data_IF_227259748133
#
_entry.id   IF_227259748133
#
_cell.length_a   1.000
_cell.length_b   1.000
_cell.length_c   1.000
_cell.angle_alpha   90.00
_cell.angle_beta   90.00
_cell.angle_gamma   90.00
#
_symmetry.space_group_name_H-M   'P 1'
#
loop_
_entity.id
_entity.type
_entity.pdbx_description
1 polymer ?
#
# COMPACT_ATOMS: atom_id res chain seq x y z
N UNK A 1 -59.74 14.33 12.86
CA UNK A 1 -58.53 13.57 11.93
C UNK A 1 -57.35 14.52 12.68
N UNK A 2 -56.02 14.06 13.59
CA UNK A 2 -54.82 14.23 13.15
C UNK A 2 -54.36 13.00 13.59
N UNK A 3 -53.56 13.06 12.07
CA UNK A 3 -52.09 12.69 11.53
C UNK A 3 -51.10 12.71 12.29
N UNK A 4 -50.15 12.09 13.55
CA UNK A 4 -48.98 12.33 14.10
C UNK A 4 -48.16 11.53 13.07
N UNK A 5 -47.19 12.65 12.65
CA UNK A 5 -46.01 12.12 11.83
C UNK A 5 -44.92 11.38 12.98
N UNK A 6 -44.72 10.13 12.90
CA UNK A 6 -43.34 9.72 13.65
C UNK A 6 -42.18 9.95 12.54
N UNK A 7 -41.21 10.59 13.34
CA UNK A 7 -39.49 11.26 12.36
C UNK A 7 -39.10 10.00 12.86
N UNK A 8 -38.70 8.95 12.37
CA UNK A 8 -37.57 8.19 12.79
C UNK A 8 -35.97 8.87 12.41
N UNK A 9 -35.63 9.46 13.76
CA UNK A 9 -34.80 9.74 13.26
C UNK A 9 -33.37 9.08 12.99
N UNK A 10 -33.19 8.68 11.99
CA UNK A 10 -32.06 7.75 11.23
C UNK A 10 -30.94 8.36 11.90
N UNK A 11 -30.05 7.59 12.72
CA UNK A 11 -28.91 8.33 13.71
C UNK A 11 -28.13 7.41 12.68
N UNK A 12 -27.33 8.08 11.76
CA UNK A 12 -25.89 7.67 10.99
C UNK A 12 -25.36 8.20 11.90
N UNK A 13 -24.71 6.66 12.56
CA UNK A 13 -23.26 6.87 13.79
C UNK A 13 -22.36 7.42 12.42
N UNK A 14 -21.71 8.91 12.43
CA UNK A 14 -20.77 9.17 12.19
C UNK A 14 -19.75 8.64 13.55
N UNK A 15 -19.04 8.05 12.63
CA UNK A 15 -17.96 7.14 13.08
C UNK A 15 -17.03 8.23 12.48
N UNK A 16 -15.98 8.86 13.41
CA UNK A 16 -14.87 9.25 13.35
C UNK A 16 -13.82 8.83 12.71
N UNK A 17 -13.67 8.75 11.33
CA UNK A 17 -12.61 8.11 10.58
C UNK A 17 -10.95 8.07 11.37
N UNK A 18 -10.84 6.88 11.94
CA UNK A 18 -9.63 6.34 12.38
C UNK A 18 -8.71 6.57 11.34
N UNK A 19 -7.53 7.17 11.10
CA UNK A 19 -6.22 6.81 10.18
C UNK A 19 -5.87 5.74 10.39
N UNK A 20 -6.77 4.35 10.41
CA UNK A 20 -6.45 2.97 10.87
C UNK A 20 -6.93 2.34 9.20
N UNK A 21 -6.26 1.50 8.77
CA UNK A 21 -6.82 0.83 7.34
C UNK A 21 -7.32 -0.37 8.05
N UNK A 22 -8.61 -0.69 7.97
CA UNK A 22 -9.39 -1.80 8.04
C UNK A 22 -9.55 -3.34 7.21
N UNK A 23 -9.39 -4.37 7.07
CA UNK A 23 -8.68 -5.12 5.88
C UNK A 23 -10.19 -5.61 5.67
N UNK A 24 -11.16 -5.49 6.37
CA UNK A 24 -12.55 -6.81 5.99
C UNK A 24 -12.33 -7.64 6.52
N UNK A 25 -13.95 -8.55 6.48
CA UNK A 25 -14.08 -10.02 6.18
C UNK A 25 -13.40 -10.70 5.90
N UNK A 26 -12.29 -11.91 6.13
CA UNK A 26 -12.18 -12.70 5.10
C UNK A 26 -11.06 -12.69 4.54
N UNK A 27 -10.45 -10.85 4.89
CA UNK A 27 -9.14 -10.67 4.55
C UNK A 27 -7.72 -10.56 5.30
N UNK A 28 -6.86 -11.64 5.32
CA UNK A 28 -6.04 -11.64 6.17
C UNK A 28 -4.98 -10.14 6.62
N UNK A 29 -4.88 -9.82 5.26
CA UNK A 29 -3.48 -8.62 4.75
C UNK A 29 -3.80 -7.31 4.52
N UNK A 30 -4.05 -6.62 4.76
CA UNK A 30 -3.86 -5.24 4.43
C UNK A 30 -2.83 -4.29 4.67
N UNK A 31 -2.71 -3.44 3.79
CA UNK A 31 -1.50 -2.13 3.90
C UNK A 31 -1.33 -1.15 3.18
N UNK A 32 -0.55 -0.41 3.11
CA UNK A 32 -0.01 0.63 2.13
C UNK A 32 1.55 0.01 1.47
N UNK A 33 1.04 0.64 -0.15
CA UNK A 33 2.10 0.85 -0.96
C UNK A 33 2.44 2.25 -0.86
N UNK A 34 3.70 2.77 0.06
CA UNK A 34 4.50 3.80 0.13
C UNK A 34 5.28 4.10 -1.14
N UNK A 35 4.70 5.25 -1.65
CA UNK A 35 5.45 5.90 -3.11
C UNK A 35 6.45 7.11 -2.43
N UNK A 36 7.26 7.01 -2.93
CA UNK A 36 7.95 8.53 -2.81
C UNK A 36 7.87 9.23 -4.02
N UNK A 37 7.47 10.42 -3.44
CA UNK A 37 7.73 11.65 -4.80
C UNK A 37 8.78 11.97 -5.34
N UNK A 38 9.88 12.29 -4.22
CA UNK A 38 10.98 12.48 -4.44
C UNK A 38 11.10 14.60 -4.51
N UNK A 39 9.75 14.90 -4.08
CA UNK A 39 10.11 16.28 -3.60
C UNK A 39 10.10 16.39 -2.23
N UNK A 40 10.44 15.25 -1.40
CA UNK A 40 10.70 15.26 0.46
C UNK A 40 12.08 15.74 0.72
N UNK A 41 11.97 15.78 1.77
CA UNK A 41 13.62 16.35 2.21
C UNK A 41 14.40 15.01 2.34
N UNK A 42 16.01 15.29 2.45
CA UNK A 42 16.74 14.56 3.01
C UNK A 42 16.62 13.25 1.92
N UNK A 43 16.75 12.03 2.74
CA UNK A 43 16.81 10.61 2.27
C UNK A 43 15.82 10.63 1.08
N UNK A 44 14.54 11.39 1.01
CA UNK A 44 13.01 11.26 0.59
C UNK A 44 13.23 11.96 -0.91
N UNK A 45 14.22 13.00 -0.95
CA UNK A 45 14.64 13.75 -1.91
C UNK A 45 15.33 12.72 -2.92
N UNK A 46 14.62 12.96 -4.28
CA UNK A 46 15.34 11.87 -5.74
C UNK A 46 14.49 12.72 -6.70
N UNK A 47 15.43 12.54 -8.00
CA UNK A 47 14.86 13.05 -9.22
C UNK A 47 13.91 12.29 -9.85
N UNK A 48 14.17 10.93 -9.39
CA UNK A 48 12.45 10.19 -9.77
C UNK A 48 11.56 9.63 -9.29
N UNK A 49 10.32 9.59 -8.89
CA UNK A 49 9.69 8.93 -8.41
C UNK A 49 10.18 7.31 -7.96
N UNK A 50 9.87 6.87 -6.18
CA UNK A 50 10.28 5.80 -5.74
C UNK A 50 9.47 4.81 -5.27
N UNK A 51 9.97 3.57 -5.02
CA UNK A 51 9.19 2.90 -3.82
C UNK A 51 9.85 3.48 -2.45
N UNK A 52 8.91 3.68 -1.44
CA UNK A 52 9.65 3.33 -0.11
C UNK A 52 9.56 1.79 0.35
N UNK A 53 8.47 1.55 0.50
CA UNK A 53 7.90 -0.07 0.75
C UNK A 53 6.75 -0.36 0.61
N UNK A 54 6.11 -1.34 1.00
CA UNK A 54 4.95 -2.24 1.23
C UNK A 54 5.00 -2.80 3.26
N UNK A 55 3.78 -1.84 3.33
CA UNK A 55 3.53 -1.86 5.17
C UNK A 55 2.50 -2.24 5.19
N UNK A 56 1.88 -3.64 5.99
CA UNK A 56 1.25 -4.04 6.48
C UNK A 56 1.04 -3.18 7.45
N UNK A 57 -0.73 -3.01 7.62
CA UNK A 57 -1.36 -2.05 8.76
C UNK A 57 -1.79 -2.54 9.52
N UNK A 58 -0.60 -3.49 10.84
CA UNK A 58 -1.33 -4.00 11.95
C UNK A 58 -1.58 -2.98 12.95
N UNK A 59 -1.60 -3.45 13.84
CA UNK A 59 -1.99 -2.51 15.46
C UNK A 59 -2.19 -1.43 15.56
N UNK A 60 -1.88 -0.84 16.00
CA UNK A 60 -1.73 0.63 15.50
C UNK A 60 -2.36 1.41 14.20
N UNK A 61 -1.87 0.54 13.13
CA UNK A 61 -2.18 1.22 12.27
C UNK A 61 -3.21 0.54 11.63
N UNK A 62 -3.90 -0.59 11.92
CA UNK A 62 -4.89 -1.41 11.20
C UNK A 62 -5.42 -3.00 11.78
N UNK A 63 -6.21 -3.20 10.94
CA UNK A 63 -6.49 -4.68 11.64
C UNK A 63 -5.88 -5.95 10.69
N UNK A 64 -4.30 -5.43 10.33
CA UNK A 64 -3.64 -6.35 9.41
C UNK A 64 -3.24 -7.13 10.15
N UNK A 65 -3.14 -8.89 9.83
CA UNK A 65 -2.54 -9.88 10.70
C UNK A 65 -0.61 -9.93 10.63
N UNK A 66 0.09 -9.81 10.88
CA UNK A 66 1.46 -10.27 11.00
C UNK A 66 1.22 -11.76 10.71
N UNK A 67 1.23 -12.12 9.50
CA UNK A 67 1.96 -13.62 8.73
C UNK A 67 3.07 -13.26 8.06
N UNK A 68 4.17 -14.43 9.72
CA UNK A 68 5.70 -15.03 9.10
C UNK A 68 5.83 -15.52 7.78
N UNK A 69 6.76 -14.89 6.96
CA UNK A 69 6.99 -15.62 5.69
C UNK A 69 7.60 -17.06 6.23
N UNK A 70 7.67 -18.06 5.46
CA UNK A 70 8.36 -19.37 5.27
C UNK A 70 9.83 -19.46 5.38
N UNK A 71 10.47 -18.41 5.14
CA UNK A 71 11.93 -18.34 4.97
C UNK A 71 12.15 -16.68 5.30
N UNK A 72 12.44 -16.22 6.63
CA UNK A 72 12.75 -15.15 6.83
C UNK A 72 14.49 -14.23 6.90
N UNK A 73 14.74 -14.90 6.29
CA UNK A 73 16.29 -14.63 5.75
C UNK A 73 16.20 -13.33 4.56
N UNK A 74 17.32 -12.21 5.43
CA UNK A 74 17.51 -10.97 4.90
C UNK A 74 17.71 -10.93 3.30
N UNK A 75 17.33 -10.45 2.49
CA UNK A 75 18.04 -9.97 1.36
C UNK A 75 19.03 -9.60 0.57
N UNK A 76 19.74 -10.54 -0.14
CA UNK A 76 20.83 -10.32 -0.27
C UNK A 76 21.12 -9.49 -1.77
N UNK A 77 20.17 -9.15 -2.83
CA UNK A 77 20.10 -8.72 -4.12
C UNK A 77 19.24 -7.70 -3.96
N UNK A 78 19.63 -6.58 -4.59
CA UNK A 78 18.65 -4.96 -5.06
C UNK A 78 17.35 -5.53 -5.32
N UNK A 79 16.70 -5.01 -5.40
CA UNK A 79 15.29 -4.84 -5.66
C UNK A 79 15.62 -3.92 -6.65
N UNK A 80 15.11 -3.33 -8.14
CA UNK A 80 15.55 -2.68 -8.67
C UNK A 80 14.47 -1.68 -8.96
N UNK A 81 13.05 -1.53 -8.21
CA UNK A 81 12.11 -0.47 -8.56
C UNK A 81 12.14 0.46 -7.41
N UNK A 82 13.51 -0.23 -6.27
CA UNK A 82 13.82 1.03 -4.81
C UNK A 82 15.11 1.65 -5.38
N UNK A 83 15.47 1.77 -6.14
CA UNK A 83 16.60 2.87 -6.51
C UNK A 83 15.72 4.31 -7.32
N UNK A 84 16.30 4.74 -6.09
CA UNK A 84 16.03 6.29 -6.14
C UNK A 84 17.53 7.50 -6.67
N UNK A 85 18.66 6.54 -7.72
CA UNK A 85 19.54 7.20 -9.00
C UNK A 85 20.20 7.87 -8.25
N UNK A 86 20.80 7.59 -7.12
CA UNK A 86 21.77 7.91 -6.26
C UNK A 86 23.05 6.65 -6.34
N UNK A 87 22.96 5.55 -7.28
CA UNK A 87 24.11 4.96 -7.69
C UNK A 87 24.41 4.07 -6.15
N UNK A 88 23.68 4.64 -5.20
CA UNK A 88 24.21 3.56 -3.76
C UNK A 88 23.84 2.45 -3.22
N UNK A 89 24.27 1.36 -3.80
CA UNK A 89 24.22 -0.08 -3.55
C UNK A 89 24.22 -0.59 -2.17
N UNK A 90 25.29 -0.26 -1.41
CA UNK A 90 24.96 -0.69 -0.24
C UNK A 90 24.24 0.06 0.88
N UNK A 91 23.68 1.40 0.62
CA UNK A 91 22.77 2.16 1.27
C UNK A 91 21.38 1.43 0.70
N UNK A 92 21.31 1.09 -0.45
CA UNK A 92 20.05 0.45 -0.86
C UNK A 92 19.92 -0.98 -0.03
N UNK A 93 20.81 -1.94 -0.44
CA UNK A 93 20.80 -3.09 0.35
C UNK A 93 20.18 -2.85 1.69
N UNK A 94 21.19 -1.64 2.67
CA UNK A 94 20.66 -2.03 4.09
C UNK A 94 19.41 -1.23 4.06
N UNK A 95 18.46 -0.22 3.52
CA UNK A 95 17.35 0.02 3.29
C UNK A 95 16.51 -0.89 3.18
N UNK A 96 16.64 -1.65 2.19
CA UNK A 96 15.99 -3.05 1.59
C UNK A 96 16.36 -4.09 2.61
N UNK A 97 17.08 -4.20 3.58
CA UNK A 97 16.88 -5.30 4.57
C UNK A 97 15.97 -4.63 6.14
N UNK A 98 15.81 -3.08 6.04
CA UNK A 98 14.77 -2.73 7.08
C UNK A 98 13.72 -2.68 6.71
N UNK A 99 13.34 -2.64 5.55
CA UNK A 99 11.69 -2.93 4.79
C UNK A 99 11.57 -4.31 4.90
N UNK A 100 12.59 -5.24 4.68
CA UNK A 100 12.18 -6.61 5.22
C UNK A 100 11.89 -6.61 6.49
N UNK A 101 12.85 -6.46 7.27
CA UNK A 101 12.79 -7.02 9.08
C UNK A 101 11.72 -6.40 9.30
N UNK A 102 11.67 -5.15 9.06
CA UNK A 102 10.23 -3.84 9.74
C UNK A 102 8.42 -4.51 8.98
N UNK A 103 8.94 -3.89 8.17
CA UNK A 103 7.50 -4.81 6.98
C UNK A 103 7.20 -6.10 5.94
N UNK A 104 8.45 -6.39 5.81
CA UNK A 104 8.09 -7.98 4.94
C UNK A 104 8.09 -9.34 6.00
N UNK A 105 8.22 -9.06 6.75
CA UNK A 105 8.11 -10.32 8.12
C UNK A 105 6.71 -10.57 7.93
N UNK A 106 5.75 -9.29 7.91
CA UNK A 106 4.60 -9.11 8.70
C UNK A 106 3.49 -9.62 7.36
N UNK A 107 4.23 -9.51 6.25
CA UNK A 107 3.94 -9.51 5.02
C UNK A 107 2.84 -11.23 4.33
N UNK A 108 3.38 -11.88 4.39
CA UNK A 108 2.79 -13.48 4.81
C UNK A 108 3.59 -13.75 3.26
N UNK A 109 4.13 -13.44 2.58
CA UNK A 109 4.53 -13.72 1.27
C UNK A 109 5.80 -15.02 1.99
N UNK A 110 6.49 -15.53 0.79
CA UNK A 110 7.12 -16.22 0.93
C UNK A 110 8.57 -16.36 1.59
N UNK A 111 9.18 -15.33 0.60
CA UNK A 111 10.43 -14.73 1.24
C UNK A 111 11.03 -13.38 0.92
N UNK A 112 12.35 -13.15 1.46
CA UNK A 112 12.47 -11.49 0.69
C UNK A 112 12.26 -11.21 -0.77
N UNK A 113 12.67 -12.53 -1.90
CA UNK A 113 12.59 -11.86 -3.31
C UNK A 113 11.17 -12.01 -3.54
N UNK A 114 10.42 -13.11 -3.12
CA UNK A 114 8.65 -12.56 -3.28
C UNK A 114 7.81 -11.29 -2.81
N UNK A 115 8.76 -11.03 -2.02
CA UNK A 115 7.91 -9.42 -1.35
C UNK A 115 8.54 -9.02 -2.04
N UNK A 116 9.51 -8.62 -2.37
CA UNK A 116 10.02 -7.30 -2.85
C UNK A 116 9.67 -7.70 -4.58
N UNK A 117 9.82 -8.34 -5.30
CA UNK A 117 8.97 -9.14 -6.73
C UNK A 117 7.66 -8.15 -6.64
N UNK A 118 6.62 -8.58 -5.95
CA UNK A 118 5.27 -8.18 -5.70
C UNK A 118 5.05 -6.86 -5.42
N UNK A 119 6.23 -6.02 -4.76
CA UNK A 119 6.41 -4.90 -4.53
C UNK A 119 6.75 -4.07 -5.74
N UNK A 120 7.55 -4.14 -6.62
CA UNK A 120 8.22 -3.91 -7.30
C UNK A 120 7.05 -3.74 -9.04
N UNK A 121 6.17 -5.03 -8.74
CA UNK A 121 4.68 -5.48 -9.79
C UNK A 121 4.17 -4.13 -9.51
N UNK A 122 3.38 -4.80 -8.26
CA UNK A 122 2.44 -3.49 -7.66
C UNK A 122 2.98 -1.55 -8.10
N UNK A 123 4.26 -1.83 -7.82
CA UNK A 123 5.14 0.21 -8.36
C UNK A 123 4.96 0.26 -9.60
N UNK A 124 4.88 -0.75 -10.69
CA UNK A 124 5.73 -0.16 -12.22
C UNK A 124 4.58 1.02 -12.56
N UNK A 125 2.64 0.89 -12.81
CA UNK A 125 1.83 1.24 -13.14
C UNK A 125 2.15 2.78 -12.17
N UNK A 126 1.40 2.93 -10.97
CA UNK A 126 1.36 3.72 -10.12
C UNK A 126 2.71 5.44 -10.17
N UNK A 127 4.29 4.30 -10.29
CA UNK A 127 5.69 5.21 -10.57
C UNK A 127 5.60 5.63 -11.79
N UNK A 128 4.75 5.21 -12.83
CA UNK A 128 5.18 5.64 -14.66
C UNK A 128 4.28 6.60 -14.31
N UNK A 129 2.86 7.01 -13.90
CA UNK A 129 1.98 7.57 -13.48
C UNK A 129 2.81 9.38 -12.68
N UNK A 130 3.32 8.64 -11.76
CA UNK A 130 3.70 9.46 -10.99
C UNK A 130 5.13 10.50 -11.74
N UNK A 131 5.97 9.26 -12.52
CA UNK A 131 7.03 10.46 -13.02
C UNK A 131 6.25 11.14 -14.23
N UNK A 132 5.24 11.00 -14.68
CA UNK A 132 4.37 11.61 -15.58
C UNK A 132 4.14 12.86 -15.45
N UNK A 133 3.27 12.85 -14.29
CA UNK A 133 2.50 13.82 -13.49
C UNK A 133 3.73 15.48 -12.74
N UNK A 134 4.91 14.52 -12.31
CA UNK A 134 6.47 15.44 -11.93
C UNK A 134 6.81 15.64 -13.01
N UNK A 135 6.93 14.91 -14.48
CA UNK A 135 7.55 15.92 -15.53
C UNK A 135 6.72 16.94 -16.07
N UNK A 136 5.66 17.19 -15.43
CA UNK A 136 4.46 18.13 -16.03
C UNK A 136 4.76 19.62 -15.52
N UNK A 137 5.32 19.11 -14.05
CA UNK A 137 5.46 20.02 -13.19
C UNK A 137 4.29 20.13 -12.31
N UNK A 138 3.63 18.80 -11.88
CA UNK A 138 2.58 18.62 -10.89
C UNK A 138 3.48 18.57 -9.54
N UNK A 139 2.35 19.12 -8.72
CA UNK A 139 2.90 18.56 -6.98
C UNK A 139 2.25 17.12 -6.79
N UNK A 140 2.73 17.31 -5.69
CA UNK A 140 2.00 15.99 -4.83
C UNK A 140 0.30 15.92 -4.99
N UNK A 141 -0.20 17.34 -4.68
CA UNK A 141 -2.04 16.36 -5.65
C UNK A 141 -2.12 16.16 -6.98
N UNK A 142 -1.58 17.12 -7.21
CA UNK A 142 -1.69 16.55 -8.90
C UNK A 142 -1.33 15.42 -9.19
N UNK A 143 0.12 14.38 -8.41
CA UNK A 143 0.09 13.16 -8.50
C UNK A 143 -0.93 12.26 -7.87
N UNK A 144 -1.36 13.20 -6.80
CA UNK A 144 -2.58 11.68 -6.40
C UNK A 144 -3.88 11.50 -6.81
N UNK A 145 -4.21 13.01 -7.55
CA UNK A 145 -5.38 12.96 -9.04
C UNK A 145 -5.27 12.27 -9.94
N UNK A 146 -3.62 12.09 -10.84
CA UNK A 146 -3.96 11.65 -11.43
C UNK A 146 -3.38 10.09 -11.20
N UNK A 147 -3.08 9.08 -10.10
CA UNK A 147 -3.16 8.25 -9.61
C UNK A 147 -4.90 7.70 -9.18
N UNK A 148 -5.69 8.85 -8.53
CA UNK A 148 -6.91 8.41 -8.57
C UNK A 148 -7.74 8.35 -9.75
N UNK A 149 -7.65 8.98 -10.33
CA UNK A 149 -7.78 9.13 -12.31
C UNK A 149 -7.91 7.87 -12.78
N UNK A 150 -6.66 7.41 -12.57
CA UNK A 150 -5.80 5.73 -13.01
C UNK A 150 -6.55 5.12 -12.65
N UNK A 151 -7.32 4.79 -11.09
CA UNK A 151 -8.04 3.66 -10.79
C UNK A 151 -7.30 3.11 -9.53
N UNK A 152 -6.26 4.29 -9.14
CA UNK A 152 -5.93 3.64 -7.78
C UNK A 152 -6.21 4.49 -6.29
N UNK A 153 -6.57 3.45 -5.07
CA UNK A 153 -7.32 4.49 -4.06
C UNK A 153 -5.51 4.93 -3.35
N UNK A 154 -5.48 6.40 -2.94
CA UNK A 154 -4.83 7.13 -2.65
C UNK A 154 -5.37 6.90 -1.02
N UNK A 155 -4.81 6.01 -0.26
CA UNK A 155 -5.48 6.01 1.22
C UNK A 155 -4.92 7.08 1.97
N UNK A 156 -3.57 7.66 1.48
CA UNK A 156 -3.04 8.72 2.65
C UNK A 156 -2.11 9.61 1.82
N UNK A 157 -2.19 10.81 1.67
CA UNK A 157 -0.68 11.83 1.45
C UNK A 157 0.13 12.27 2.55
N UNK A 158 1.22 11.97 2.47
CA UNK A 158 2.10 12.52 3.81
C UNK A 158 2.86 13.56 3.06
N UNK A 159 2.45 14.64 3.73
CA UNK A 159 3.11 16.20 3.06
C UNK A 159 4.73 15.92 3.73
N UNK A 160 4.94 15.13 5.11
CA UNK A 160 5.92 15.63 5.71
C UNK A 160 7.45 15.29 5.02
N UNK A 161 7.35 13.94 4.49
CA UNK A 161 8.21 12.55 3.69
C UNK A 161 7.44 12.98 2.01
N UNK A 162 6.72 13.78 1.40
CA UNK A 162 6.30 13.94 0.38
C UNK A 162 5.54 12.37 -0.66
N UNK A 163 5.30 11.73 -0.01
CA UNK A 163 4.80 10.11 -0.20
C UNK A 163 3.33 10.13 -0.26
N UNK A 164 2.98 9.35 -1.08
CA UNK A 164 1.52 8.75 -1.53
C UNK A 164 1.54 7.25 -1.36
N UNK A 165 0.64 6.92 -0.42
CA UNK A 165 0.34 5.67 0.27
C UNK A 165 -0.86 4.97 -0.42
N UNK A 166 -0.99 3.85 -0.96
CA UNK A 166 -1.42 3.62 -1.95
C UNK A 166 -2.21 2.60 -1.31
N UNK A 167 -3.78 2.20 -1.23
CA UNK A 167 -3.91 0.89 -0.73
C UNK A 167 -4.32 -0.45 -1.55
N UNK A 168 -3.67 -1.82 -0.19
CA UNK A 168 -3.48 -3.03 -0.86
C UNK A 168 -3.86 -3.80 -0.18
N UNK A 169 -4.20 -4.86 -0.22
CA UNK A 169 -4.90 -6.11 0.15
C UNK A 169 -3.34 -7.47 -0.15
N UNK A 170 -3.76 -8.68 0.29
CA UNK A 170 -3.33 -9.87 -0.24
C UNK A 170 -4.38 -10.95 0.84
N UNK A 171 -4.92 -11.86 0.18
CA UNK A 171 -5.38 -13.12 0.35
C UNK A 171 -4.60 -14.07 1.12
N UNK A 172 -4.98 -15.29 2.02
CA UNK A 172 -4.60 -16.44 2.23
C UNK A 172 -3.69 -17.42 1.65
N UNK A 173 -3.57 -16.49 -0.17
CA UNK A 173 -2.26 -16.87 -0.95
C UNK A 173 -1.40 -15.87 -0.75
N UNK A 174 -1.53 -14.77 -0.04
CA UNK A 174 -0.09 -14.00 0.06
C UNK A 174 -0.01 -12.92 -1.17
N UNK A 175 -0.67 -13.01 -1.82
CA UNK A 175 -0.79 -12.18 -3.00
C UNK A 175 -0.79 -11.23 -3.22
N UNK A 176 -0.40 -9.86 -3.04
CA UNK A 176 -0.75 -8.34 -3.02
C UNK A 176 -1.17 -7.74 -3.80
N UNK A 177 -1.70 -6.99 -3.95
CA UNK A 177 -2.84 -6.12 -5.05
C UNK A 177 -2.92 -5.25 -5.07
N UNK A 178 -2.72 -3.97 -5.56
CA UNK A 178 -3.70 -2.19 -5.19
C UNK A 178 -5.25 -2.60 -5.58
N UNK A 179 -5.66 -2.18 -4.48
CA UNK A 179 -7.29 -1.93 -4.14
C UNK A 179 -7.88 -1.38 -3.44
N UNK A 180 -9.13 -0.19 -3.89
CA UNK A 180 -9.54 0.39 -2.71
C UNK A 180 -10.10 -0.25 -1.70
N UNK A 181 -9.61 -0.06 -0.52
CA UNK A 181 -10.11 -0.64 0.88
C UNK A 181 -11.53 -1.21 1.23
N UNK A 182 -12.78 -0.32 0.56
CA UNK A 182 -13.76 -1.06 0.47
C UNK A 182 -13.90 -2.25 -0.38
N UNK A 183 -13.41 -2.32 -1.05
CA UNK A 183 -13.09 -3.35 -2.08
C UNK A 183 -12.24 -4.48 -1.49
N UNK A 184 -11.51 -4.61 -0.45
CA UNK A 184 -10.56 -5.79 -0.57
C UNK A 184 -11.16 -7.07 0.14
N UNK A 185 -13.00 -7.31 0.35
CA UNK A 185 -13.09 -8.15 0.92
C UNK A 185 -13.48 -8.77 -0.20
N UNK A 186 -13.39 -8.41 -1.39
CA UNK A 186 -14.09 -9.09 -3.33
C UNK A 186 -12.66 -9.48 -3.77
N UNK A 187 -11.99 -8.50 -3.19
CA UNK A 187 -10.57 -8.71 -4.41
C UNK A 187 -9.94 -9.58 -3.53
N UNK A 188 -9.72 -9.48 -2.19
CA UNK A 188 -8.43 -10.66 -1.16
C UNK A 188 -9.39 -11.13 -0.49
N UNK A 189 -10.93 -11.23 -0.25
CA UNK A 189 -11.29 -11.88 0.55
C UNK A 189 -11.48 -13.73 0.56
N UNK A 190 -11.35 -14.56 1.19
CA UNK A 190 -11.83 -15.92 1.04
C UNK A 190 -12.69 -16.44 0.02
N UNK A 191 -13.74 -15.61 -0.58
CA UNK A 191 -14.48 -15.68 -1.39
C UNK A 191 -13.83 -15.11 -3.30
N UNK A 192 -12.52 -14.70 -2.86
CA UNK A 192 -12.26 -14.56 -4.33
C UNK A 192 -11.52 -16.12 -5.47
N UNK A 193 -11.59 -17.27 -4.75
CA UNK A 193 -11.29 -18.36 -4.91
C UNK A 193 -12.03 -18.50 -6.49
N UNK A 194 -10.83 -18.74 -7.64
CA UNK A 194 -11.88 -19.43 -8.75
C UNK A 194 -12.55 -21.06 -8.08
N UNK A 195 -13.65 -21.59 -8.37
CA UNK A 195 -14.47 -22.39 -8.51
C UNK A 195 -13.50 -23.50 -9.12
N UNK A 196 -13.14 -24.43 -8.77
CA UNK A 196 -12.86 -26.02 -9.20
C UNK A 196 -11.19 -26.09 -9.57
N UNK A 197 -10.51 -27.52 -8.61
CA UNK A 197 -9.64 -28.59 -9.44
C UNK A 197 -10.37 -29.17 -8.97
N UNK A 198 -11.33 -30.45 -9.58
CA UNK A 198 -11.39 -31.71 -9.47
C UNK A 198 -10.80 -32.54 -10.09
#
# INVERSE_FOLDING_TARGET
MNLTFSTLLNMFSYTYATNKMVCGDGVPLCGVLALQTGYGPNEYASIDPCVHGLWPETDSYGTSKCITPTDITNPTSLALCYNNGTNDNVHQLDFEQHEWEKHGLCSGTKNADDFFSQVCEMSTDPLSIMTISKQIGGDIYDISDALTNAGYEVFHIDLQYSQIYLSACAGPDALWKLSYNIDFQYVCGALSSPQAAG
#
